data_IF_878377887134
#
_entry.id   IF_878377887134
#
_cell.length_a   1.000
_cell.length_b   1.000
_cell.length_c   1.000
_cell.angle_alpha   90.00
_cell.angle_beta   90.00
_cell.angle_gamma   90.00
#
_symmetry.space_group_name_H-M   'P 1'
#
loop_
_entity.id
_entity.type
_entity.pdbx_description
1 polymer ?
#
# COMPACT_ATOMS: atom_id res chain seq x y z
N UNK A 1 37.41 -21.40 -6.21
CA UNK A 1 38.00 -20.86 -7.37
C UNK A 1 36.73 -20.54 -8.05
N UNK A 2 36.45 -18.58 -7.98
CA UNK A 2 35.15 -18.47 -8.75
C UNK A 2 35.10 -18.45 -10.00
N UNK A 3 34.05 -18.95 -10.83
CA UNK A 3 34.44 -19.67 -12.17
C UNK A 3 33.67 -18.26 -12.92
N UNK A 4 34.67 -17.50 -13.44
CA UNK A 4 34.12 -15.89 -14.10
C UNK A 4 32.83 -16.27 -15.13
N UNK A 5 33.16 -17.32 -16.28
CA UNK A 5 32.33 -17.24 -17.11
C UNK A 5 31.25 -18.06 -17.01
N UNK A 6 30.66 -18.78 -16.10
CA UNK A 6 29.50 -19.03 -15.88
C UNK A 6 28.75 -17.53 -15.51
N UNK A 7 29.13 -16.39 -14.23
CA UNK A 7 28.52 -15.70 -14.08
C UNK A 7 28.59 -14.59 -15.27
N UNK A 8 28.92 -15.03 -16.00
CA UNK A 8 29.15 -14.04 -17.08
C UNK A 8 27.84 -14.09 -18.18
N UNK A 9 27.68 -15.39 -18.28
CA UNK A 9 27.06 -15.99 -19.60
C UNK A 9 25.13 -16.00 -18.26
N UNK A 10 25.05 -15.58 -17.13
CA UNK A 10 24.41 -15.88 -16.53
C UNK A 10 23.65 -13.80 -16.26
N UNK A 11 24.61 -13.11 -16.16
CA UNK A 11 24.87 -11.73 -16.98
C UNK A 11 24.17 -11.19 -18.46
N UNK A 12 24.95 -11.76 -18.81
CA UNK A 12 24.24 -11.42 -20.31
C UNK A 12 22.67 -12.04 -20.68
N UNK A 13 21.93 -12.64 -19.58
CA UNK A 13 20.32 -13.21 -19.81
C UNK A 13 19.92 -11.87 -19.10
N UNK A 14 19.86 -11.12 -18.46
CA UNK A 14 19.45 -9.82 -17.24
C UNK A 14 19.31 -8.74 -17.99
N UNK A 15 18.05 -8.21 -18.27
CA UNK A 15 18.03 -6.80 -18.50
C UNK A 15 18.07 -6.02 -17.38
N UNK A 16 18.99 -5.16 -17.81
CA UNK A 16 18.86 -4.22 -16.87
C UNK A 16 17.74 -2.79 -17.10
N UNK A 17 16.98 -2.32 -16.01
CA UNK A 17 15.75 -1.69 -16.17
C UNK A 17 16.17 -0.46 -14.97
N UNK A 18 16.49 0.66 -15.41
CA UNK A 18 16.59 1.87 -14.65
C UNK A 18 15.10 2.66 -14.12
N UNK A 19 14.27 3.04 -13.45
CA UNK A 19 13.46 3.95 -13.48
C UNK A 19 13.51 5.15 -12.39
N UNK A 20 14.28 6.01 -13.10
CA UNK A 20 14.29 7.30 -12.71
C UNK A 20 12.93 7.84 -12.16
N UNK A 21 13.30 8.01 -10.73
CA UNK A 21 12.08 8.87 -9.51
C UNK A 21 11.67 9.72 -9.92
N UNK A 22 10.48 10.36 -10.76
CA UNK A 22 10.25 11.20 -10.82
C UNK A 22 9.35 12.29 -9.70
N UNK A 23 8.63 11.15 -9.61
CA UNK A 23 7.35 11.49 -8.51
C UNK A 23 6.51 10.43 -7.65
N UNK A 24 6.27 10.53 -6.98
CA UNK A 24 5.36 9.57 -6.00
C UNK A 24 4.29 9.89 -5.63
N UNK A 25 3.11 9.26 -5.93
CA UNK A 25 1.39 9.89 -5.75
C UNK A 25 0.84 8.80 -4.58
N UNK A 26 0.78 8.97 -3.56
CA UNK A 26 0.13 8.26 -2.67
C UNK A 26 -1.93 8.58 -2.69
N UNK A 27 -2.33 7.18 -2.75
CA UNK A 27 -4.00 7.43 -2.55
C UNK A 27 -4.39 6.81 -1.64
N UNK A 28 -4.88 7.35 -0.47
CA UNK A 28 -5.60 6.28 0.48
C UNK A 28 -7.37 6.22 0.38
N UNK A 29 -7.37 5.49 0.30
CA UNK A 29 -9.25 4.89 -0.09
C UNK A 29 -9.75 3.78 0.95
N UNK A 30 -10.08 5.14 2.04
CA UNK A 30 -10.81 4.41 2.88
C UNK A 30 -12.30 4.73 3.37
N UNK A 31 -13.25 4.50 2.32
CA UNK A 31 -14.54 5.00 2.14
C UNK A 31 -14.91 6.67 2.58
N UNK A 32 -14.36 7.15 1.52
CA UNK A 32 -14.27 8.88 1.25
C UNK A 32 -15.84 8.83 0.80
N UNK A 33 -16.25 8.07 0.26
CA UNK A 33 -17.66 9.01 -1.19
C UNK A 33 -18.55 7.96 -0.06
N UNK A 34 -18.54 7.04 1.10
CA UNK A 34 -19.60 6.66 1.55
C UNK A 34 -20.32 7.24 2.95
N UNK A 35 -21.41 6.73 3.59
CA UNK A 35 -22.09 7.35 4.81
C UNK A 35 -20.91 6.71 5.69
N UNK A 36 -20.91 7.90 6.72
CA UNK A 36 -20.18 7.46 8.11
C UNK A 36 -20.67 6.20 8.94
N UNK A 37 -21.65 5.65 9.14
CA UNK A 37 -22.59 4.70 9.51
C UNK A 37 -21.52 3.23 8.58
N UNK A 38 -21.44 3.39 7.15
CA UNK A 38 -21.14 2.20 6.51
C UNK A 38 -19.80 2.27 6.37
N UNK A 39 -18.98 3.29 6.44
CA UNK A 39 -17.23 3.43 7.06
C UNK A 39 -16.89 3.25 8.65
N UNK A 40 -17.91 3.63 9.38
CA UNK A 40 -17.31 2.76 11.17
C UNK A 40 -17.76 1.47 10.96
N UNK A 41 -18.99 0.84 9.94
CA UNK A 41 -19.11 -0.43 10.24
C UNK A 41 -17.99 -1.78 9.59
N UNK A 42 -17.58 -0.59 8.13
CA UNK A 42 -16.63 -1.18 7.90
C UNK A 42 -15.64 -1.80 8.72
N UNK A 43 -15.03 -0.62 9.08
CA UNK A 43 -13.53 -0.35 10.09
C UNK A 43 -13.92 -1.34 11.28
N UNK A 44 -14.98 -1.86 11.89
CA UNK A 44 -15.32 -2.87 12.90
C UNK A 44 -15.46 -3.95 12.08
N UNK A 45 -15.91 -3.99 11.29
CA UNK A 45 -15.59 -5.77 10.58
C UNK A 45 -14.27 -5.92 10.26
N UNK A 46 -13.39 -4.83 9.64
CA UNK A 46 -12.07 -5.07 9.91
C UNK A 46 -11.55 -5.87 10.66
N UNK A 47 -11.41 -4.85 12.01
CA UNK A 47 -11.23 -4.84 12.99
C UNK A 47 -11.32 -6.36 13.59
N UNK A 48 -12.47 -6.99 13.38
CA UNK A 48 -13.05 -8.11 13.71
C UNK A 48 -12.72 -9.49 13.23
N UNK A 49 -11.45 -8.88 12.11
CA UNK A 49 -11.15 -9.77 11.44
C UNK A 49 -9.87 -10.23 11.40
N UNK A 50 -9.69 -9.00 12.29
CA UNK A 50 -7.54 -9.02 12.47
C UNK A 50 -6.90 -8.22 11.51
N UNK A 51 -7.67 -7.40 10.94
CA UNK A 51 -7.03 -6.32 10.15
C UNK A 51 -7.03 -4.99 10.85
N UNK A 52 -6.44 -4.76 11.97
CA UNK A 52 -7.21 -3.75 13.34
C UNK A 52 -6.41 -2.59 12.45
N UNK A 53 -5.14 -2.72 11.76
CA UNK A 53 -4.92 -0.84 11.14
C UNK A 53 -5.45 -0.52 10.19
N UNK A 54 -5.88 -1.01 8.92
CA UNK A 54 -6.68 -0.29 7.99
C UNK A 54 -8.03 0.13 9.03
N UNK A 55 -9.22 -0.79 9.75
CA UNK A 55 -10.12 -0.64 10.74
C UNK A 55 -9.80 0.56 11.23
N UNK A 56 -8.43 0.86 12.29
CA UNK A 56 -7.93 2.18 12.74
C UNK A 56 -7.80 3.28 11.81
N UNK A 57 -7.40 3.23 10.53
CA UNK A 57 -7.24 4.12 9.59
C UNK A 57 -8.74 4.78 9.43
N UNK A 58 -8.96 3.81 8.83
CA UNK A 58 -11.09 3.95 8.48
C UNK A 58 -11.66 5.07 9.35
N UNK A 59 -11.19 4.71 10.34
CA UNK A 59 -12.19 5.48 12.15
C UNK A 59 -11.63 7.05 11.88
N UNK A 60 -9.64 6.85 11.82
CA UNK A 60 -9.17 8.17 12.19
C UNK A 60 -9.58 9.01 10.44
N UNK A 61 -9.72 8.58 9.35
CA UNK A 61 -10.33 9.37 8.54
C UNK A 61 -11.53 9.81 8.25
N UNK A 62 -12.33 9.44 8.99
CA UNK A 62 -13.51 9.94 9.62
C UNK A 62 -13.17 10.94 10.61
N UNK A 63 -12.65 10.77 11.58
CA UNK A 63 -12.16 12.07 12.59
C UNK A 63 -11.72 13.14 12.07
N UNK A 64 -11.14 12.98 10.88
CA UNK A 64 -10.07 14.36 9.99
C UNK A 64 -11.28 14.61 9.12
N UNK A 65 -12.07 14.33 8.70
CA UNK A 65 -13.13 15.01 7.88
C UNK A 65 -13.84 16.07 8.97
N UNK A 66 -14.42 15.39 10.22
CA UNK A 66 -15.20 16.12 11.11
C UNK A 66 -14.40 17.52 11.58
N UNK A 67 -13.01 17.59 11.28
CA UNK A 67 -12.28 18.60 12.05
C UNK A 67 -11.96 20.10 10.84
N UNK A 68 -12.88 19.64 9.57
CA UNK A 68 -12.34 20.68 9.34
C UNK A 68 -13.86 22.03 8.67
#
# INVERSE_FOLDING_TARGET
>A
MRRPAFIDSMLKAIVGIEIPLASLIGKTKLGQNKKLEDQAGAAQGLMGKGEREIGEAMLSSIARRDKK
#
